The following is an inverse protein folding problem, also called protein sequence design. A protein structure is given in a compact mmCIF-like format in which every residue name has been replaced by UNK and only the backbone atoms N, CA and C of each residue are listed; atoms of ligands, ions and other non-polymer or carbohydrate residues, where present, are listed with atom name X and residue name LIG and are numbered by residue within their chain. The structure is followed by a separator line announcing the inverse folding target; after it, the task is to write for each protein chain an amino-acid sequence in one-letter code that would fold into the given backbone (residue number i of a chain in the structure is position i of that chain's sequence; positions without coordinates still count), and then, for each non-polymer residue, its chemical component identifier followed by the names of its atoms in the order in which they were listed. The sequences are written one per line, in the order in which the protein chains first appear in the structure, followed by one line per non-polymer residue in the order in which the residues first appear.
data_IF_427085363834
#
_entry.id   IF_427085363834
#
_cell.length_a   1.000
_cell.length_b   1.000
_cell.length_c   1.000
_cell.angle_alpha   90.00
_cell.angle_beta   90.00
_cell.angle_gamma   90.00
#
_symmetry.space_group_name_H-M   'P 1'
#
loop_
_entity.id
_entity.type
_entity.pdbx_description
1 polymer ?
#
# COMPACT_ATOMS: atom_id res chain seq x y z
N UNK A 1 -13.37 5.53 2.91
CA UNK A 1 -12.55 6.76 2.89
C UNK A 1 -11.53 6.12 3.24
N UNK A 2 -11.01 6.05 5.09
CA UNK A 2 -9.66 5.25 5.03
C UNK A 2 -8.92 3.94 4.45
N UNK A 3 -9.54 2.85 3.66
CA UNK A 3 -9.42 2.25 3.05
C UNK A 3 -8.67 2.88 1.39
N UNK A 4 -9.05 3.57 0.87
CA UNK A 4 -8.63 4.11 -0.37
C UNK A 4 -6.99 5.08 0.32
N UNK A 5 -7.22 5.25 1.71
CA UNK A 5 -5.88 6.01 1.98
C UNK A 5 -4.84 5.32 1.93
N UNK A 6 -5.30 3.71 2.62
CA UNK A 6 -4.51 2.99 3.08
C UNK A 6 -3.74 2.23 1.91
N UNK A 7 -4.58 1.71 0.71
CA UNK A 7 -4.49 1.54 -0.22
C UNK A 7 -3.18 2.08 -1.23
N UNK A 8 -3.81 3.37 -0.94
CA UNK A 8 -2.64 4.23 -1.35
C UNK A 8 -1.21 3.97 -1.08
N UNK A 9 -1.15 4.01 -0.01
CA UNK A 9 0.09 4.03 0.99
C UNK A 9 0.61 2.79 0.61
N UNK A 10 0.04 1.71 0.27
CA UNK A 10 0.35 0.33 0.00
C UNK A 10 1.28 -0.04 -1.20
N UNK A 11 0.53 0.39 -2.28
CA UNK A 11 1.02 1.20 -3.46
C UNK A 11 2.21 1.62 -3.64
N UNK A 12 2.21 2.90 -2.73
CA UNK A 12 2.95 4.26 -2.55
C UNK A 12 4.52 3.38 -2.28
N UNK A 13 4.51 2.83 -1.11
CA UNK A 13 5.51 1.98 -0.66
C UNK A 13 6.18 0.86 -2.06
N UNK A 14 4.88 0.13 -2.44
CA UNK A 14 5.93 -0.90 -3.53
C UNK A 14 6.17 -0.30 -4.93
N UNK A 15 5.52 0.88 -4.74
CA UNK A 15 6.30 1.50 -6.02
C UNK A 15 7.62 2.01 -5.94
N UNK A 16 8.45 1.86 -4.91
CA UNK A 16 9.77 2.22 -4.57
C UNK A 16 10.36 1.06 -4.74
N UNK A 17 10.01 -0.35 -4.73
CA UNK A 17 10.31 -1.71 -4.57
C UNK A 17 10.03 -2.60 -3.73
N UNK A 18 10.13 -3.70 -4.07
CA UNK A 18 9.14 -5.14 -3.78
C UNK A 18 9.40 -4.54 -1.95
N UNK A 19 8.52 -5.16 -1.25
CA UNK A 19 8.42 -4.75 0.37
C UNK A 19 7.86 -5.83 0.56
N UNK A 20 8.52 -6.75 1.71
CA UNK A 20 8.08 -7.80 2.90
C UNK A 20 6.99 -6.96 3.47
N UNK A 21 6.31 -8.06 3.50
CA UNK A 21 4.96 -7.88 3.86
C UNK A 21 4.56 -7.43 5.11
N UNK A 22 5.35 -7.90 6.11
CA UNK A 22 5.23 -7.68 8.15
C UNK A 22 5.98 -6.00 7.74
N UNK A 23 7.44 -5.84 6.76
CA UNK A 23 7.70 -4.39 7.06
C UNK A 23 6.46 -3.27 6.75
N UNK A 24 6.07 -3.51 5.38
CA UNK A 24 4.28 -2.93 5.02
C UNK A 24 3.67 -2.69 6.33
N UNK A 25 3.48 -3.57 6.92
CA UNK A 25 2.84 -3.95 8.12
C UNK A 25 3.19 -2.64 9.26
N UNK A 26 4.19 -2.64 9.59
CA UNK A 26 5.24 -1.84 10.72
C UNK A 26 4.79 -0.44 10.62
N UNK A 27 5.13 -0.50 8.92
CA UNK A 27 5.25 0.98 8.37
C UNK A 27 3.74 1.90 8.20
N UNK A 28 3.00 1.05 7.87
CA UNK A 28 1.33 1.57 7.95
C UNK A 28 0.77 1.87 9.25
N UNK A 29 1.61 0.81 10.33
CA UNK A 29 0.90 0.81 11.89
C UNK A 29 1.46 2.40 12.33
N UNK A 30 3.31 2.47 12.02
CA UNK A 30 3.60 3.78 12.60
C UNK A 30 3.09 4.68 12.07
N UNK A 31 1.99 4.96 11.08
CA UNK A 31 1.92 6.13 11.15
C UNK A 31 -0.04 6.67 11.06
N UNK A 32 -0.22 5.46 11.09
CA UNK A 32 -1.77 5.49 10.91
C UNK A 32 -2.09 3.47 12.60
N UNK A 33 -1.69 3.98 13.61
CA UNK A 33 -1.78 3.42 14.79
C UNK A 33 -3.18 2.28 15.03
N UNK A 34 -4.08 3.24 14.86
CA UNK A 34 -5.54 2.74 15.20
C UNK A 34 -5.91 1.50 14.14
N UNK A 35 -5.36 1.67 12.97
CA UNK A 35 -5.70 0.95 12.32
C UNK A 35 -5.16 -0.79 12.64
N UNK A 36 -6.09 -1.63 12.82
CA UNK A 36 -5.96 -3.01 13.03
C UNK A 36 -5.05 -3.96 11.96
N UNK A 37 -4.09 -4.54 12.09
CA UNK A 37 -3.05 -5.73 11.40
C UNK A 37 -4.06 -6.24 10.30
N UNK A 38 -5.15 -6.82 10.64
CA UNK A 38 -5.91 -7.85 9.80
C UNK A 38 -6.58 -6.72 8.56
N UNK A 39 -7.12 -5.15 8.71
CA UNK A 39 -7.69 -4.38 7.44
C UNK A 39 -6.71 -4.18 6.69
N UNK A 40 -5.56 -3.92 7.34
CA UNK A 40 -3.71 -3.95 6.09
C UNK A 40 -4.02 -5.43 5.26
N UNK A 41 -4.17 -6.50 5.94
CA UNK A 41 -4.13 -7.51 5.17
C UNK A 41 -4.49 -8.01 4.23
N UNK A 42 -6.46 -7.63 4.45
CA UNK A 42 -7.26 -7.62 3.87
C UNK A 42 -7.32 -6.92 2.89
N UNK A 43 -6.98 -5.55 2.45
CA UNK A 43 -6.49 -4.89 1.48
C UNK A 43 -4.97 -5.68 0.95
N UNK A 44 -3.72 -6.16 1.05
CA UNK A 44 -3.33 -6.63 0.49
C UNK A 44 -3.58 -7.80 -0.08
N UNK A 45 -4.71 -8.58 0.34
CA UNK A 45 -5.38 -10.03 0.14
C UNK A 45 -6.14 -9.41 -1.58
N UNK A 46 -6.82 -8.10 -1.49
CA UNK A 46 -8.10 -7.81 -2.22
C UNK A 46 -6.86 -7.09 -3.47
N UNK A 47 -6.21 -6.61 -3.53
CA UNK A 47 -5.33 -6.24 -4.02
C UNK A 47 -4.42 -7.28 -4.94
N UNK A 48 -4.14 -8.24 -4.09
CA UNK A 48 -3.40 -9.71 -4.87
C UNK A 48 -4.40 -10.55 -5.88
N UNK A 49 -5.72 -10.17 -5.09
CA UNK A 49 -7.49 -10.57 -6.12
C UNK A 49 -7.51 -9.75 -7.09
N UNK A 50 -7.11 -8.72 -6.96
CA UNK A 50 -7.69 -7.69 -8.10
C UNK A 50 -6.19 -7.59 -9.49
N UNK A 51 -5.09 -8.07 -8.86
CA UNK A 51 -4.08 -8.31 -10.29
C UNK A 51 -2.76 -6.89 -10.38
N UNK A 52 -3.61 -6.25 -9.20
CA UNK A 52 -2.71 -5.15 -8.69
C UNK A 52 -1.28 -5.09 -7.98
N UNK A 53 -1.34 -6.60 -7.45
CA UNK A 53 -0.07 -6.62 -6.67
C UNK A 53 0.34 -8.41 -6.68
N UNK A 54 1.45 -8.84 -6.80
CA UNK A 54 1.80 -9.92 -6.88
C UNK A 54 2.35 -10.29 -5.67
N UNK A 55 2.31 -11.34 -4.61
CA UNK A 55 2.74 -12.04 -3.40
C UNK A 55 3.65 -13.23 -3.90
N UNK A 56 5.03 -12.87 -3.78
CA UNK A 56 5.79 -14.34 -3.95
C UNK A 56 7.09 -14.22 -2.49
N UNK A 57 7.45 -15.59 -2.47
CA UNK A 57 8.18 -15.74 -1.15
C UNK A 57 9.85 -15.75 -1.77
N UNK A 58 10.20 -15.26 -1.01
CA UNK A 58 11.63 -14.13 -0.64
C UNK A 58 12.52 -14.97 -0.54
N UNK A 59 13.65 -14.96 -0.58
CA UNK A 59 14.72 -15.73 -0.01
C UNK A 59 15.46 -15.59 1.12
N UNK A 60 15.08 -16.21 2.27
CA UNK A 60 15.90 -16.13 3.31
C UNK A 60 17.02 -17.18 4.21
N UNK A 61 17.99 -16.78 4.42
CA UNK A 61 18.86 -17.42 4.88
C UNK A 61 19.28 -17.89 6.56
N UNK A 62 18.41 -18.71 6.58
CA UNK A 62 17.99 -19.70 7.67
C UNK A 62 17.43 -19.22 8.52
N UNK A 63 16.41 -18.80 8.16
CA UNK A 63 14.63 -18.34 8.49
C UNK A 63 13.58 -18.55 8.19
N UNK A 64 12.49 -18.53 8.43
CA UNK A 64 11.37 -18.97 7.91
C UNK A 64 11.24 -17.96 6.60
N UNK A 65 10.56 -18.71 5.69
CA UNK A 65 10.19 -17.99 4.23
C UNK A 65 9.48 -16.51 4.34
N UNK A 66 9.87 -15.41 4.04
CA UNK A 66 9.32 -13.93 3.68
C UNK A 66 8.24 -14.25 2.69
N UNK A 67 7.33 -13.39 3.05
CA UNK A 67 6.61 -13.06 2.12
C UNK A 67 6.68 -11.18 1.45
N UNK A 68 6.59 -11.66 0.22
CA UNK A 68 7.05 -10.31 -0.37
C UNK A 68 6.31 -9.53 -1.67
N UNK A 69 5.62 -8.49 -1.33
CA UNK A 69 4.97 -7.81 -2.78
C UNK A 69 5.28 -6.98 -3.52
N UNK A 70 5.06 -7.10 -4.69
CA UNK A 70 5.24 -6.16 -5.43
C UNK A 70 4.04 -6.18 -6.08
N UNK A 71 4.89 -4.44 -7.09
CA UNK A 71 3.32 -4.29 -8.28
C UNK A 71 3.49 -4.73 -9.09
N UNK A 72 2.50 -5.04 -9.78
CA UNK A 72 2.04 -5.30 -11.54
C UNK A 72 1.97 -4.49 -12.15
N UNK A 73 1.94 -3.85 -13.42
CA UNK A 73 1.75 -3.17 -14.24
C UNK A 73 0.37 -2.14 -14.27
N UNK A 74 -0.88 -3.11 -13.88
CA UNK A 74 -2.24 -2.63 -13.39
C UNK A 74 -2.06 -2.17 -11.98
N UNK A 75 -1.53 -2.36 -10.81
CA UNK A 75 -1.19 -2.18 -9.87
C UNK A 75 -0.22 -0.47 -9.96
N UNK A 76 0.42 0.00 -10.82
CA UNK A 76 1.12 1.04 -11.43
C UNK A 76 0.32 2.13 -11.49
N UNK A 77 -0.19 1.49 -12.53
CA UNK A 77 -1.32 2.12 -13.44
C UNK A 77 -2.64 2.37 -12.01
N UNK A 78 -3.00 2.13 -10.99
CA UNK A 78 -4.09 1.98 -9.99
C UNK A 78 -3.43 3.14 -9.31
N UNK A 79 -1.97 2.74 -8.77
CA UNK A 79 -1.45 3.98 -8.03
C UNK A 79 -1.31 5.12 -8.51
N UNK A 80 -1.00 5.36 -9.80
CA UNK A 80 -1.16 6.75 -10.66
C UNK A 80 -2.57 7.24 -10.67
N UNK A 81 -3.42 6.40 -10.79
CA UNK A 81 -4.79 7.41 -10.33
C UNK A 81 -5.29 7.50 -9.06
N UNK A 82 -5.12 6.79 -7.77
CA UNK A 82 -5.37 6.81 -6.44
C UNK A 82 -4.07 8.33 -6.03
N UNK A 83 -3.47 8.44 -6.84
CA UNK A 83 -1.84 9.62 -6.15
C UNK A 83 -2.76 10.78 -6.82
N UNK A 84 -3.49 10.46 -8.03
CA UNK A 84 -3.65 12.04 -8.90
C UNK A 84 -5.09 12.09 -7.83
N UNK A 85 -5.59 11.54 -7.60
CA UNK A 85 -7.19 11.70 -7.06
C UNK A 85 -6.76 12.52 -5.66
N UNK A 86 -5.47 11.96 -5.13
CA UNK A 86 -5.01 12.75 -3.59
C UNK A 86 -4.55 13.80 -3.68
N UNK A 87 -4.23 14.64 -5.03
CA UNK A 87 -3.42 15.48 -4.82
C UNK A 87 -4.26 16.48 -5.20
N UNK A 88 -5.28 15.92 -6.17
CA UNK A 88 -6.65 16.83 -6.28
C UNK A 88 -7.67 17.46 -5.35
N UNK A 89 -7.31 16.66 -4.10
CA UNK A 89 -7.96 16.72 -2.82
C UNK A 89 -7.39 17.57 -1.76
N UNK A 90 -5.85 17.61 -1.93
CA UNK A 90 -4.87 18.17 -0.68
C UNK A 90 -4.98 19.86 -1.47
N UNK A 91 -5.19 19.49 -2.81
CA UNK A 91 -5.44 21.76 -3.56
C UNK A 91 -6.36 21.61 -3.30
N UNK A 92 -7.12 21.36 -3.12
CA UNK A 92 -8.26 21.57 -3.42
C UNK A 92 -8.96 22.33 -2.12
N UNK A 93 -8.31 21.21 -0.51
CA UNK A 93 -8.37 21.78 0.79
C UNK A 93 -7.49 23.12 0.92
N UNK A 94 -6.32 23.12 0.26
CA UNK A 94 -5.27 24.04 0.48
C UNK A 94 -5.93 25.59 -0.23
N UNK A 95 -6.93 25.12 -1.34
CA UNK A 95 -7.46 26.59 -1.67
C UNK A 95 -8.41 26.74 -0.53
N UNK A 96 -8.94 25.73 0.31
CA UNK A 96 -9.94 26.44 1.46
C UNK A 96 -8.93 27.14 2.20
N UNK A 97 -7.84 26.72 2.54
CA UNK A 97 -7.37 27.11 3.19
C UNK A 97 -6.59 25.96 4.22
N UNK A 98 -7.26 24.90 4.31
CA UNK A 98 -6.86 23.79 5.02
C UNK A 98 -5.50 23.42 4.85
N UNK A 99 -4.46 23.28 5.44
CA UNK A 99 -3.37 23.13 5.84
C UNK A 99 -3.08 21.11 6.54
#
# INVERSE_FOLDING_TARGET
MKKDLLELCLLHLMAQGDQYGYELLRRLHAVFPDVQESAIYAILRGLCREGATERYQGETSGGPARKYYRLTPAGRERYAALLEIWRGTRDALAALGIE
#
